data_IF_572863201178
#
_entry.id   IF_572863201178
#
_cell.length_a   1.000
_cell.length_b   1.000
_cell.length_c   1.000
_cell.angle_alpha   90.00
_cell.angle_beta   90.00
_cell.angle_gamma   90.00
#
_symmetry.space_group_name_H-M   'P 1'
#
loop_
_entity.id
_entity.type
_entity.pdbx_description
1 polymer ?
#
# COMPACT_ATOMS: atom_id res chain seq x y z
N UNK A 1 -9.37 -27.18 -55.85
CA UNK A 1 -9.49 -27.07 -54.02
C UNK A 1 -8.19 -27.71 -53.63
N UNK A 2 -7.20 -26.51 -53.34
CA UNK A 2 -6.03 -26.68 -52.78
C UNK A 2 -6.09 -26.72 -50.81
N UNK A 3 -6.05 -27.96 -49.84
CA UNK A 3 -5.88 -28.06 -48.49
C UNK A 3 -5.01 -27.25 -48.74
N UNK A 4 -4.88 -26.04 -47.33
CA UNK A 4 -4.23 -25.17 -46.83
C UNK A 4 -3.69 -26.36 -45.41
N UNK A 5 -2.74 -27.15 -45.39
CA UNK A 5 -2.17 -27.40 -44.21
C UNK A 5 -1.55 -26.25 -43.32
N UNK A 6 -2.39 -26.80 -42.24
CA UNK A 6 -0.78 -26.30 -41.23
C UNK A 6 -0.16 -25.30 -40.60
N UNK A 7 -0.87 -24.93 -39.98
CA UNK A 7 -0.03 -23.30 -39.10
C UNK A 7 0.67 -24.62 -38.21
N UNK A 8 2.12 -24.29 -38.14
CA UNK A 8 3.09 -24.20 -37.89
C UNK A 8 3.25 -23.71 -36.41
N UNK A 9 2.50 -24.38 -35.40
CA UNK A 9 2.47 -23.64 -33.95
C UNK A 9 3.55 -23.57 -33.94
N UNK A 10 4.85 -22.92 -33.16
CA UNK A 10 6.11 -22.87 -32.93
C UNK A 10 5.81 -23.45 -31.09
N UNK A 11 6.26 -24.84 -30.71
CA UNK A 11 6.28 -25.17 -29.49
C UNK A 11 6.25 -23.96 -28.44
N UNK A 12 5.29 -23.98 -27.19
CA UNK A 12 5.43 -22.86 -26.23
C UNK A 12 6.88 -22.86 -25.74
N UNK A 13 7.95 -22.31 -25.61
CA UNK A 13 9.12 -22.58 -24.93
C UNK A 13 8.79 -22.74 -23.58
N UNK A 14 8.65 -23.30 -22.65
CA UNK A 14 8.30 -23.45 -21.28
C UNK A 14 9.52 -22.87 -20.51
N UNK A 15 8.82 -21.50 -19.87
CA UNK A 15 9.82 -20.48 -19.71
C UNK A 15 9.94 -21.32 -18.21
N UNK A 16 10.81 -21.85 -17.60
CA UNK A 16 10.89 -22.47 -15.79
C UNK A 16 11.04 -21.41 -15.37
N UNK A 17 9.94 -20.95 -14.46
CA UNK A 17 9.83 -19.88 -13.49
C UNK A 17 10.72 -20.58 -12.71
N UNK A 18 11.44 -20.18 -11.95
CA UNK A 18 12.38 -20.67 -10.84
C UNK A 18 11.94 -19.37 -9.15
N UNK A 19 11.22 -20.06 -8.93
CA UNK A 19 10.60 -19.52 -7.48
C UNK A 19 11.73 -19.28 -6.60
N UNK A 20 11.71 -18.05 -6.14
CA UNK A 20 12.47 -17.69 -5.14
C UNK A 20 12.48 -18.24 -3.86
N UNK A 21 12.95 -18.15 -2.77
CA UNK A 21 12.88 -18.21 -1.59
C UNK A 21 12.14 -17.31 -0.77
N UNK A 22 10.63 -17.48 -0.54
CA UNK A 22 10.04 -17.14 0.82
C UNK A 22 11.00 -16.38 1.55
N UNK A 23 11.01 -14.85 1.73
CA UNK A 23 11.38 -13.91 2.77
C UNK A 23 9.90 -13.48 3.75
N UNK A 24 10.27 -13.41 5.37
CA UNK A 24 9.38 -13.13 5.74
C UNK A 24 10.53 -11.38 5.85
N UNK A 25 9.54 -10.31 5.98
CA UNK A 25 9.85 -9.16 5.54
C UNK A 25 9.22 -8.84 6.84
N UNK A 26 8.37 -9.16 7.61
CA UNK A 26 7.54 -8.55 8.89
C UNK A 26 8.90 -8.97 10.20
N UNK A 27 9.63 -10.07 10.16
CA UNK A 27 9.89 -10.51 11.56
C UNK A 27 9.34 -10.23 12.70
N UNK A 28 7.69 -10.58 12.64
CA UNK A 28 6.91 -10.18 13.68
C UNK A 28 6.26 -11.56 13.76
N UNK A 29 5.76 -11.46 14.88
CA UNK A 29 5.68 -12.51 16.06
C UNK A 29 3.45 -12.86 15.46
N UNK A 30 3.20 -11.68 15.31
CA UNK A 30 1.74 -11.04 14.95
C UNK A 30 1.33 -11.50 13.86
N UNK A 31 0.10 -11.20 13.40
CA UNK A 31 -0.75 -12.05 12.38
C UNK A 31 -0.87 -10.59 11.73
N UNK A 32 -0.01 -10.97 10.45
CA UNK A 32 -0.90 -9.01 9.88
C UNK A 32 -1.88 -9.63 8.34
N UNK A 33 -2.25 -8.93 8.00
CA UNK A 33 -3.27 -9.12 7.00
C UNK A 33 -3.15 -7.95 5.43
N UNK A 34 -3.88 -8.03 4.62
CA UNK A 34 -4.00 -6.86 3.82
C UNK A 34 -2.83 -6.38 3.09
N UNK A 35 -1.98 -7.04 2.86
CA UNK A 35 -0.74 -6.77 2.59
C UNK A 35 -0.38 -6.34 1.28
N UNK A 36 0.44 -5.52 0.47
CA UNK A 36 0.84 -4.54 -0.18
C UNK A 36 2.38 -4.66 -0.73
N UNK A 37 2.54 -4.44 -1.91
CA UNK A 37 4.33 -4.65 -2.11
C UNK A 37 4.09 -3.90 -3.80
N UNK A 38 5.13 -2.82 -3.73
CA UNK A 38 5.59 -2.01 -4.90
C UNK A 38 7.24 -1.86 -5.01
N UNK A 39 7.56 -1.93 -5.82
CA UNK A 39 9.14 -1.29 -6.49
C UNK A 39 9.27 0.06 -7.20
N UNK A 40 10.27 0.47 -6.82
CA UNK A 40 10.94 1.70 -7.49
C UNK A 40 11.08 1.75 -9.09
N UNK A 41 10.24 2.41 -10.13
CA UNK A 41 10.33 2.44 -11.10
C UNK A 41 11.60 2.07 -11.98
N UNK A 42 12.65 2.88 -11.15
CA UNK A 42 13.65 3.54 -11.67
C UNK A 42 14.91 3.11 -11.01
N UNK A 43 14.75 2.30 -9.61
CA UNK A 43 15.69 1.66 -8.70
C UNK A 43 14.66 0.54 -8.47
N UNK A 44 15.11 -0.53 -9.55
CA UNK A 44 14.40 -1.60 -8.91
C UNK A 44 14.81 -2.44 -7.85
N UNK A 45 15.77 -2.17 -7.22
CA UNK A 45 16.72 -2.76 -5.76
C UNK A 45 15.94 -2.21 -4.81
N UNK A 46 15.46 -0.87 -5.06
CA UNK A 46 14.18 -0.61 -3.60
C UNK A 46 12.84 -1.02 -3.83
N UNK A 47 12.36 -1.77 -2.95
CA UNK A 47 11.07 -1.80 -2.73
C UNK A 47 10.44 -0.99 -1.44
N UNK A 48 9.24 -1.06 -1.18
CA UNK A 48 8.29 -0.68 -0.48
C UNK A 48 7.32 -1.76 -0.26
N UNK A 49 6.92 -2.19 1.46
CA UNK A 49 5.46 -3.28 1.73
C UNK A 49 4.51 -2.55 2.04
N UNK A 50 3.57 -2.76 2.42
CA UNK A 50 2.61 -2.82 4.04
C UNK A 50 1.87 -3.73 4.34
N UNK A 51 1.37 -3.56 5.26
CA UNK A 51 0.08 -4.23 6.13
C UNK A 51 -0.10 -4.15 7.55
N UNK A 52 -1.55 -4.32 7.37
CA UNK A 52 -2.13 -4.61 8.85
C UNK A 52 -1.61 -4.86 9.77
N UNK A 53 -1.43 -4.58 11.18
CA UNK A 53 -0.64 -5.29 12.07
C UNK A 53 -1.96 -4.88 13.13
N UNK A 54 -2.08 -6.59 13.30
CA UNK A 54 -3.46 -6.69 14.34
C UNK A 54 -3.45 -6.45 15.84
N UNK A 55 -1.72 -6.49 15.66
CA UNK A 55 -1.33 -6.71 17.60
C UNK A 55 -0.92 -5.14 17.71
N UNK A 56 -0.84 -3.90 16.53
CA UNK A 56 -0.19 -2.34 16.66
C UNK A 56 -1.56 -1.48 16.11
N UNK A 57 -1.19 -0.63 16.46
CA UNK A 57 -1.85 0.62 16.17
C UNK A 57 -1.95 0.82 14.84
N UNK A 58 -0.52 1.72 14.74
CA UNK A 58 -0.12 2.32 13.56
C UNK A 58 -0.09 1.48 12.71
N UNK A 59 -0.07 1.80 11.29
CA UNK A 59 0.54 1.02 9.87
C UNK A 59 1.60 0.91 9.81
N UNK A 60 1.93 -0.86 9.57
CA UNK A 60 3.94 -1.09 9.25
C UNK A 60 3.88 -0.66 7.72
N UNK A 61 4.85 0.62 7.43
CA UNK A 61 5.91 0.27 6.07
C UNK A 61 6.60 -0.38 6.65
N UNK A 62 6.97 -1.37 5.21
CA UNK A 62 8.08 -2.25 4.94
C UNK A 62 9.42 -1.66 3.56
N UNK A 63 10.76 -1.85 3.84
CA UNK A 63 11.59 -1.19 3.08
C UNK A 63 12.53 -2.29 2.58
N UNK A 64 12.88 -2.09 1.23
CA UNK A 64 14.64 -2.93 1.37
C UNK A 64 14.88 -2.03 0.17
N UNK A 65 16.23 -2.19 -0.17
CA UNK A 65 17.05 -1.40 -0.80
C UNK A 65 18.20 -2.27 -1.96
N UNK A 66 18.16 -3.27 -1.44
CA UNK A 66 18.88 -4.64 -2.17
C UNK A 66 18.13 -5.80 -3.13
N UNK A 67 17.08 -5.00 -3.03
CA UNK A 67 16.51 -5.79 -4.12
C UNK A 67 15.42 -7.08 -3.55
N UNK A 68 14.65 -7.00 -2.10
CA UNK A 68 14.38 -7.81 -1.10
C UNK A 68 15.40 -8.71 -0.20
N UNK A 69 16.67 -8.76 -0.71
CA UNK A 69 17.14 -9.57 0.29
C UNK A 69 17.28 -9.14 2.04
N UNK A 70 17.14 -7.64 2.32
CA UNK A 70 17.10 -7.49 3.81
C UNK A 70 15.99 -6.71 3.63
N UNK A 71 15.08 -6.78 4.56
CA UNK A 71 14.05 -5.46 5.29
C UNK A 71 14.10 -4.72 6.39
N UNK A 72 13.53 -3.55 6.42
CA UNK A 72 13.94 -2.55 7.51
C UNK A 72 12.13 -2.46 7.50
N UNK A 73 11.50 -2.04 8.82
CA UNK A 73 10.45 -1.44 9.02
C UNK A 73 10.34 -0.06 9.87
N UNK A 74 9.07 0.17 9.57
CA UNK A 74 8.65 1.80 10.50
C UNK A 74 7.54 1.92 10.57
N UNK A 75 6.84 2.16 11.41
CA UNK A 75 5.28 3.07 11.77
C UNK A 75 5.07 3.75 11.25
N UNK A 76 3.66 4.59 10.30
CA UNK A 76 3.42 5.41 9.74
C UNK A 76 3.03 6.33 11.29
N UNK A 77 2.28 7.54 11.07
CA UNK A 77 1.72 8.48 12.15
C UNK A 77 0.42 7.93 11.69
N UNK A 78 0.43 8.14 13.17
CA UNK A 78 -1.92 8.25 13.23
C UNK A 78 -1.86 9.68 13.55
N UNK A 79 -3.52 10.64 13.11
CA UNK A 79 -3.97 11.44 13.20
C UNK A 79 -4.03 11.56 14.81
N UNK A 80 -4.48 12.59 15.49
CA UNK A 80 -4.01 13.23 16.79
C UNK A 80 -5.56 12.37 16.95
N UNK A 81 -6.07 12.07 18.35
CA UNK A 81 -7.58 10.74 18.67
C UNK A 81 -8.39 12.17 18.39
N UNK A 82 -9.39 11.77 17.50
CA UNK A 82 -10.32 12.00 17.75
C UNK A 82 -11.73 12.08 19.05
N UNK A 83 -11.51 11.40 19.47
CA UNK A 83 -11.95 11.12 20.77
C UNK A 83 -11.35 10.40 21.79
N UNK A 84 -11.21 11.31 23.54
CA UNK A 84 -10.59 11.37 24.50
C UNK A 84 -10.21 10.31 25.02
N UNK A 85 -10.91 8.78 24.68
CA UNK A 85 -11.22 7.51 25.32
C UNK A 85 -11.12 6.70 23.88
N UNK A 86 -10.62 7.04 22.95
CA UNK A 86 -10.66 6.21 21.57
C UNK A 86 -9.51 5.46 21.66
N UNK A 87 -9.55 4.42 20.64
CA UNK A 87 -8.14 3.97 19.84
C UNK A 87 -8.64 4.36 18.74
N UNK A 88 -7.33 4.60 17.97
CA UNK A 88 -7.52 4.77 16.63
C UNK A 88 -6.40 3.86 16.21
N UNK A 89 -5.97 3.13 15.04
CA UNK A 89 -5.53 2.36 14.24
C UNK A 89 -5.73 2.52 12.51
N UNK A 90 -4.44 2.27 12.34
CA UNK A 90 -4.63 2.62 10.69
C UNK A 90 -4.82 0.82 9.72
N UNK A 91 -5.75 1.09 9.05
CA UNK A 91 -5.99 -0.44 8.17
C UNK A 91 -5.71 -0.38 6.50
N UNK A 92 -5.58 -1.44 5.74
CA UNK A 92 -5.57 -1.16 4.49
C UNK A 92 -4.91 -0.25 3.30
N UNK A 93 -3.39 -1.00 3.39
CA UNK A 93 -2.69 -0.45 3.13
C UNK A 93 -2.29 -0.24 1.25
N UNK A 94 -1.84 0.67 0.73
CA UNK A 94 -1.84 0.49 -1.01
C UNK A 94 -0.77 1.93 -1.03
N UNK A 95 0.10 1.32 -2.11
CA UNK A 95 2.09 1.91 -2.01
C UNK A 95 1.89 2.27 -3.30
N UNK A 96 2.24 3.24 -4.21
CA UNK A 96 3.21 3.86 -5.40
C UNK A 96 3.96 4.31 -5.24
N UNK A 97 4.92 3.89 -6.52
CA UNK A 97 6.16 4.78 -6.31
C UNK A 97 5.86 5.85 -7.65
N UNK A 98 6.26 7.41 -7.50
CA UNK A 98 6.48 7.84 -9.06
C UNK A 98 7.96 8.19 -9.30
N UNK A 99 8.34 8.65 -10.69
CA UNK A 99 9.17 8.49 -11.67
C UNK A 99 10.08 8.91 -10.92
N UNK A 100 10.25 9.83 -9.77
CA UNK A 100 11.37 11.06 -9.05
C UNK A 100 11.57 9.81 -7.83
N UNK A 101 11.09 8.67 -7.47
CA UNK A 101 11.82 7.55 -7.17
C UNK A 101 10.44 8.27 -5.06
N UNK A 102 10.02 9.01 -5.08
CA UNK A 102 9.01 9.37 -4.14
C UNK A 102 7.79 8.25 -3.61
N UNK A 103 7.69 7.58 -2.31
CA UNK A 103 6.84 6.84 -2.44
C UNK A 103 5.88 7.32 -1.73
N UNK A 104 4.58 6.56 -2.13
CA UNK A 104 3.34 7.42 -1.52
C UNK A 104 2.51 6.30 -0.79
N UNK A 105 2.04 6.07 0.24
CA UNK A 105 1.55 5.47 1.15
C UNK A 105 0.30 5.45 1.41
N UNK A 106 -0.49 4.88 0.98
CA UNK A 106 -2.43 5.38 1.36
C UNK A 106 -2.93 4.11 2.29
N UNK A 107 -3.47 4.83 3.61
CA UNK A 107 -4.19 3.85 4.52
C UNK A 107 -5.37 4.60 4.85
N UNK A 108 -6.11 3.77 5.70
CA UNK A 108 -7.19 3.99 6.08
C UNK A 108 -6.95 4.52 7.70
N UNK A 109 -7.48 5.47 8.11
CA UNK A 109 -7.27 5.44 10.06
C UNK A 109 -9.48 5.28 10.72
N UNK A 110 -8.95 4.29 11.24
CA UNK A 110 -10.26 3.63 12.00
C UNK A 110 -10.33 4.49 13.52
N UNK A 111 -11.31 5.01 13.61
CA UNK A 111 -11.80 5.85 14.92
C UNK A 111 -12.20 5.15 15.67
N UNK A 112 -12.07 4.78 16.82
CA UNK A 112 -12.80 3.86 18.06
C UNK A 112 -13.43 5.17 19.00
N UNK A 113 -14.76 5.53 18.97
CA UNK A 113 -15.09 5.92 19.72
C UNK A 113 -15.66 5.68 21.29
N UNK A 114 -15.29 6.11 22.34
CA UNK A 114 -15.41 5.67 23.82
C UNK A 114 -15.86 4.20 24.04
N UNK A 115 -14.90 3.19 23.16
CA UNK A 115 -15.12 1.70 23.75
C UNK A 115 -16.41 1.01 22.82
N UNK A 116 -17.24 1.79 22.09
CA UNK A 116 -18.72 1.44 21.98
C UNK A 116 -18.49 0.71 20.50
N UNK A 117 -17.16 0.63 19.42
CA UNK A 117 -17.12 0.57 18.12
C UNK A 117 -16.60 1.43 17.19
N UNK A 118 -16.58 1.24 15.82
CA UNK A 118 -16.09 2.28 15.22
C UNK A 118 -17.09 3.46 15.03
N UNK A 119 -16.11 4.76 14.81
CA UNK A 119 -16.81 5.96 15.35
C UNK A 119 -16.36 7.09 13.65
N UNK A 120 -15.66 6.02 12.72
CA UNK A 120 -15.37 6.75 11.74
C UNK A 120 -14.53 6.38 11.02
N UNK A 121 -14.16 6.98 9.81
CA UNK A 121 -12.68 6.15 8.67
C UNK A 121 -12.15 7.72 8.98
N UNK A 122 -10.81 7.74 8.25
CA UNK A 122 -10.30 8.75 7.40
C UNK A 122 -9.31 8.19 6.86
N UNK A 123 -9.05 8.73 5.40
CA UNK A 123 -8.49 8.67 4.85
C UNK A 123 -6.52 9.23 4.82
N UNK A 124 -5.71 8.28 4.50
CA UNK A 124 -4.17 9.05 5.06
C UNK A 124 -3.61 8.91 4.06
N UNK A 125 -2.48 9.64 3.41
CA UNK A 125 -1.31 9.62 2.48
C UNK A 125 -0.47 10.14 2.98
N UNK A 126 0.62 9.16 3.07
CA UNK A 126 2.24 9.51 3.89
C UNK A 126 3.16 9.76 2.40
N UNK A 127 3.77 10.40 2.54
CA UNK A 127 5.15 10.85 1.59
C UNK A 127 6.20 10.39 2.17
N UNK A 128 7.13 9.18 1.66
CA UNK A 128 8.95 9.32 1.50
C UNK A 128 9.56 9.94 0.35
N UNK A 129 10.57 10.44 0.92
CA UNK A 129 11.32 10.37 -0.33
C UNK A 129 12.53 9.65 0.20
N UNK A 130 13.01 8.69 0.65
CA UNK A 130 13.84 7.85 1.46
C UNK A 130 13.74 6.47 0.78
N UNK A 131 13.06 6.02 0.34
CA UNK A 131 12.40 4.83 -0.36
C UNK A 131 11.48 4.09 0.62
N UNK A 132 10.88 4.53 1.42
CA UNK A 132 10.03 4.17 2.82
C UNK A 132 10.58 4.19 4.05
N UNK A 133 11.99 4.62 4.26
CA UNK A 133 12.33 4.52 5.69
C UNK A 133 11.97 5.43 6.50
N UNK A 134 11.33 6.79 6.18
CA UNK A 134 10.50 7.39 6.88
C UNK A 134 9.51 8.13 6.18
N UNK A 135 8.54 8.85 6.68
CA UNK A 135 7.59 9.18 6.42
C UNK A 135 6.87 10.55 6.74
N UNK A 136 7.56 11.55 6.91
CA UNK A 136 7.77 13.43 7.45
C UNK A 136 6.57 13.66 7.27
N UNK A 137 5.66 13.68 6.11
CA UNK A 137 4.59 14.42 5.95
C UNK A 137 3.70 13.06 5.40
N UNK A 138 2.34 13.28 5.79
CA UNK A 138 0.97 12.86 6.12
C UNK A 138 -0.10 13.80 6.09
N UNK A 139 -1.16 13.28 5.28
CA UNK A 139 -1.89 14.19 4.54
C UNK A 139 -2.73 13.51 5.55
N UNK A 140 -4.22 13.67 5.99
CA UNK A 140 -5.29 13.19 6.47
C UNK A 140 -6.71 14.08 5.36
N UNK A 141 -7.11 13.24 4.94
CA UNK A 141 -8.66 13.65 4.14
C UNK A 141 -10.05 12.98 4.84
N UNK A 142 -10.84 13.49 3.88
CA UNK A 142 -12.08 12.82 3.93
C UNK A 142 -12.76 11.90 4.92
N UNK A 143 -12.72 12.54 6.47
CA UNK A 143 -13.08 12.35 7.63
C UNK A 143 -14.89 11.50 7.28
N UNK A 144 -15.36 10.41 7.55
CA UNK A 144 -16.56 9.68 7.62
C UNK A 144 -16.82 9.68 9.36
N UNK A 145 -17.44 10.43 9.46
CA UNK A 145 -17.46 9.83 11.16
C UNK A 145 -19.20 9.16 10.94
N UNK A 146 -19.19 8.27 11.97
CA UNK A 146 -20.07 7.81 12.79
C UNK A 146 -20.19 6.17 12.07
N UNK A 147 -21.00 5.48 12.82
CA UNK A 147 -20.81 3.73 13.05
C UNK A 147 -21.90 3.73 11.45
N UNK A 148 -22.47 4.03 10.93
CA UNK A 148 -23.10 3.55 9.19
C UNK A 148 -21.81 4.29 8.14
N UNK A 149 -21.15 4.86 8.54
CA UNK A 149 -20.41 5.93 7.16
C UNK A 149 -18.65 5.05 7.62
N UNK A 150 -18.33 4.77 6.41
CA UNK A 150 -17.05 4.13 6.47
C UNK A 150 -16.10 4.40 5.18
N UNK A 151 -15.02 4.92 5.19
CA UNK A 151 -14.21 5.04 3.78
C UNK A 151 -13.52 3.00 3.88
N UNK A 152 -13.17 2.92 3.29
CA UNK A 152 -12.34 1.25 3.06
C UNK A 152 -11.82 1.17 1.65
N UNK A 153 -10.53 0.44 1.80
CA UNK A 153 -10.15 -0.30 0.41
C UNK A 153 -9.56 0.70 -0.72
N UNK A 154 -8.48 1.46 0.29
CA UNK A 154 -8.17 2.36 -0.88
C UNK A 154 -6.91 1.96 -1.78
N UNK A 155 -7.32 2.69 -3.39
CA UNK A 155 -6.08 2.19 -4.06
C UNK A 155 -5.18 3.22 -4.82
N UNK A 156 -4.05 3.35 -4.95
CA UNK A 156 -2.98 4.43 -4.73
C UNK A 156 -2.27 3.88 -6.16
N UNK A 157 -2.22 4.58 -7.21
CA UNK A 157 -1.21 4.77 -8.54
C UNK A 157 -0.58 5.90 -9.06
N UNK A 158 0.75 5.89 -9.36
CA UNK A 158 1.23 7.08 -9.92
C UNK A 158 1.62 6.94 -11.64
N UNK A 159 1.42 8.18 -11.94
CA UNK A 159 1.61 8.25 -13.49
C UNK A 159 2.98 8.00 -13.71
N UNK A 160 3.46 6.73 -14.27
CA UNK A 160 4.55 6.53 -14.71
C UNK A 160 5.32 6.54 -16.07
N UNK A 161 4.20 6.69 -16.98
CA UNK A 161 4.19 6.37 -18.11
C UNK A 161 5.36 7.91 -18.59
N UNK A 162 6.27 7.86 -19.38
CA UNK A 162 7.53 8.98 -20.24
C UNK A 162 6.75 9.86 -20.50
N UNK A 163 5.60 9.41 -21.60
CA UNK A 163 4.82 10.09 -22.47
C UNK A 163 4.18 11.22 -22.24
N UNK A 164 3.20 11.00 -21.08
CA UNK A 164 2.02 11.51 -20.20
C UNK A 164 2.62 12.71 -19.76
N UNK A 165 1.45 14.13 -20.03
CA UNK A 165 1.21 15.29 -19.21
C UNK A 165 1.24 15.25 -18.04
N UNK A 166 0.62 13.87 -17.41
CA UNK A 166 0.19 14.06 -15.98
C UNK A 166 1.33 13.00 -15.19
N UNK A 167 2.47 12.60 -15.93
CA UNK A 167 3.33 12.29 -15.58
C UNK A 167 3.77 12.43 -14.19
N UNK A 168 4.08 11.36 -12.83
CA UNK A 168 4.41 11.76 -11.75
C UNK A 168 2.54 12.51 -10.82
N UNK A 169 1.98 12.34 -11.70
CA UNK A 169 0.60 12.67 -10.61
C UNK A 169 0.37 10.94 -9.97
N UNK A 170 -0.14 11.10 -8.68
CA UNK A 170 -0.60 10.44 -7.41
C UNK A 170 -2.54 10.13 -7.78
N UNK A 171 -2.87 9.44 -7.83
CA UNK A 171 -4.37 8.99 -7.72
C UNK A 171 -4.78 8.16 -6.68
N UNK A 172 -5.41 8.60 -6.68
CA UNK A 172 -6.42 7.61 -4.76
C UNK A 172 -7.74 7.10 -4.68
N UNK A 173 -8.18 6.17 -5.36
CA UNK A 173 -9.39 6.01 -5.01
C UNK A 173 -10.43 5.34 -3.61
N UNK A 174 -11.00 5.35 -3.64
CA UNK A 174 -11.37 4.18 -2.57
C UNK A 174 -12.84 3.80 -2.50
N UNK A 175 -13.88 3.57 -1.55
CA UNK A 175 -14.95 3.01 -0.96
C UNK A 175 -15.56 3.80 0.15
N UNK A 176 -16.45 4.58 -0.20
CA UNK A 176 -17.27 5.42 0.72
C UNK A 176 -18.54 4.81 0.91
N UNK A 177 -18.81 4.11 1.58
CA UNK A 177 -20.05 3.30 2.37
C UNK A 177 -21.15 4.26 3.12
N UNK A 178 -21.95 4.37 2.73
CA UNK A 178 -23.27 5.27 3.54
C UNK A 178 -23.91 3.98 3.99
N UNK A 179 -24.15 3.71 5.21
CA UNK A 179 -25.18 2.81 5.68
C UNK A 179 -26.82 3.87 6.06
#
# INVERSE_FOLDING_TARGET
>A
MKANNGSDVAPATTSSTTLGINVDISSECGPQSETFITINPNKTKVLAAGSNEIFRLPMRGYFSTNGGTSWGGVDLPLPPPKSKSGIDFGSDPTLAFDTSGNLFYGYIVVHFGNGTGINGTEMAVAKSTDGGKTYPNVTYFSFEGGTNHFNDKPMITADTNAGSTFRDNVYIAWDAASG
#
